data_IF_561315417193
#
_entry.id   IF_561315417193
#
_cell.length_a   1.000
_cell.length_b   1.000
_cell.length_c   1.000
_cell.angle_alpha   90.00
_cell.angle_beta   90.00
_cell.angle_gamma   90.00
#
_symmetry.space_group_name_H-M   'P 1'
#
loop_
_entity.id
_entity.type
_entity.pdbx_description
1 polymer ?
#
# COMPACT_ATOMS: atom_id res chain seq x y z
N UNK A 1 -20.49 4.24 -13.15
CA UNK A 1 -20.77 5.16 -12.29
C UNK A 1 -20.50 6.49 -13.28
N UNK A 2 -20.69 8.05 -12.39
CA UNK A 2 -20.15 8.67 -13.16
C UNK A 2 -18.96 9.57 -12.29
N UNK A 3 -18.35 10.39 -12.81
CA UNK A 3 -17.73 10.90 -11.44
C UNK A 3 -17.72 12.87 -11.36
N UNK A 4 -17.81 13.03 -12.91
CA UNK A 4 -17.91 13.78 -13.22
C UNK A 4 -19.07 14.11 -14.45
N UNK A 5 -19.51 15.10 -15.14
CA UNK A 5 -20.24 15.61 -16.13
C UNK A 5 -19.67 14.96 -17.45
N UNK A 6 -18.15 14.90 -17.63
CA UNK A 6 -17.76 14.33 -18.47
C UNK A 6 -16.40 13.27 -18.55
N UNK A 7 -16.44 12.68 -17.24
CA UNK A 7 -15.85 11.91 -16.59
C UNK A 7 -16.59 10.64 -16.10
N UNK A 8 -16.18 9.18 -16.68
CA UNK A 8 -17.18 7.99 -16.18
C UNK A 8 -15.93 6.87 -16.10
N UNK A 9 -16.51 6.16 -14.82
CA UNK A 9 -15.76 5.06 -14.85
C UNK A 9 -16.45 3.83 -15.66
N UNK A 10 -15.35 3.26 -15.81
CA UNK A 10 -15.44 1.89 -16.84
C UNK A 10 -14.54 0.83 -16.22
N UNK A 11 -13.89 0.54 -15.07
CA UNK A 11 -13.25 -0.29 -14.14
C UNK A 11 -14.18 -1.21 -14.07
N UNK A 12 -13.87 -2.60 -12.67
CA UNK A 12 -14.26 -3.63 -12.91
C UNK A 12 -14.15 -4.40 -11.40
N UNK A 13 -14.69 -5.52 -11.33
CA UNK A 13 -15.09 -5.23 -9.37
C UNK A 13 -14.50 -6.87 -9.76
N UNK A 14 -13.17 -7.39 -9.22
CA UNK A 14 -12.73 -9.02 -8.62
C UNK A 14 -13.41 -9.67 -7.30
N UNK A 15 -14.32 -9.95 -7.48
CA UNK A 15 -14.38 -11.52 -6.30
C UNK A 15 -13.52 -12.54 -6.29
N UNK A 16 -13.18 -13.12 -7.29
CA UNK A 16 -12.65 -14.21 -7.54
C UNK A 16 -11.32 -14.21 -6.40
N UNK A 17 -10.14 -13.09 -6.63
CA UNK A 17 -8.63 -13.03 -6.13
C UNK A 17 -8.86 -12.77 -4.87
N UNK A 18 -8.66 -13.99 -4.23
CA UNK A 18 -8.22 -14.64 -2.99
C UNK A 18 -7.17 -13.88 -2.23
N UNK A 19 -5.79 -13.74 -2.99
CA UNK A 19 -4.59 -13.27 -3.32
C UNK A 19 -4.10 -12.26 -3.63
N UNK A 20 -4.24 -10.89 -3.36
CA UNK A 20 -3.44 -9.38 -4.39
C UNK A 20 -1.95 -9.89 -4.61
N UNK A 21 -1.44 -9.86 -5.86
CA UNK A 21 0.14 -9.85 -6.02
C UNK A 21 0.88 -11.18 -5.70
N UNK A 22 -0.25 -12.41 -5.51
CA UNK A 22 -0.32 -14.01 -4.35
C UNK A 22 0.29 -13.89 -3.53
N UNK A 23 0.33 -12.52 -2.37
CA UNK A 23 0.79 -12.23 -1.01
C UNK A 23 -0.47 -11.41 0.08
N UNK A 24 -1.13 -10.80 -0.70
CA UNK A 24 -1.99 -9.87 0.30
C UNK A 24 -3.69 -10.74 0.26
N UNK A 25 -4.22 -11.01 1.39
CA UNK A 25 -5.31 -11.36 1.39
C UNK A 25 -6.26 -10.19 1.14
N UNK A 26 -6.89 -10.70 0.27
CA UNK A 26 -8.45 -9.22 -0.10
C UNK A 26 -9.71 -10.63 0.03
N UNK A 27 -10.03 -10.22 1.18
CA UNK A 27 -11.29 -10.93 1.42
C UNK A 27 -12.88 -10.17 0.73
N UNK A 28 -12.60 -9.46 0.52
CA UNK A 28 -12.78 -8.35 -0.12
C UNK A 28 -13.10 -7.70 -1.40
N UNK A 29 -12.35 -8.69 -1.93
CA UNK A 29 -11.48 -9.08 -3.61
C UNK A 29 -10.82 -7.29 -3.76
N UNK A 30 -11.15 -6.96 -4.94
CA UNK A 30 -10.18 -5.66 -5.45
C UNK A 30 -10.89 -5.38 -6.42
N UNK A 31 -10.98 -3.88 -6.73
CA UNK A 31 -11.17 -3.22 -7.62
C UNK A 31 -10.10 -2.92 -9.08
N UNK A 32 -10.42 -2.65 -10.21
CA UNK A 32 -9.42 -2.07 -11.40
C UNK A 32 -10.15 -1.17 -11.94
N UNK A 33 -9.65 -0.09 -11.85
CA UNK A 33 -10.25 1.42 -11.89
C UNK A 33 -9.75 1.64 -13.50
N UNK A 34 -10.84 1.85 -14.24
CA UNK A 34 -10.48 2.43 -15.83
C UNK A 34 -11.30 3.54 -15.83
N UNK A 35 -10.84 4.61 -16.62
CA UNK A 35 -11.86 5.92 -16.63
C UNK A 35 -12.05 6.36 -17.80
N UNK A 36 -12.98 7.23 -18.26
CA UNK A 36 -12.58 7.82 -19.95
C UNK A 36 -13.47 8.99 -19.87
N UNK A 37 -12.47 9.97 -19.89
CA UNK A 37 -13.04 11.07 -20.64
C UNK A 37 -13.68 11.67 -21.94
N UNK A 38 -14.73 11.97 -22.05
CA UNK A 38 -15.70 12.26 -22.93
C UNK A 38 -15.57 13.94 -23.28
N UNK A 39 -15.08 14.27 -24.44
CA UNK A 39 -14.95 15.35 -24.97
C UNK A 39 -14.46 15.93 -26.29
N UNK A 40 -13.95 16.28 -27.21
CA UNK A 40 -14.13 16.49 -28.40
C UNK A 40 -13.22 15.18 -28.55
N UNK A 41 -12.22 14.97 -28.20
CA UNK A 41 -11.17 13.87 -28.12
C UNK A 41 -11.56 12.93 -26.53
N UNK A 42 -11.15 12.03 -27.13
CA UNK A 42 -12.07 10.86 -26.03
C UNK A 42 -10.68 10.15 -25.54
N UNK A 43 -10.28 10.19 -24.16
CA UNK A 43 -9.25 9.71 -23.55
C UNK A 43 -9.85 8.57 -22.69
N UNK A 44 -9.24 7.71 -22.56
CA UNK A 44 -9.19 5.89 -21.88
C UNK A 44 -7.86 6.32 -20.90
N UNK A 45 -8.25 6.10 -19.54
CA UNK A 45 -7.41 5.82 -18.44
C UNK A 45 -6.89 4.97 -17.99
N UNK A 46 -5.82 3.79 -18.69
CA UNK A 46 -5.27 2.93 -18.35
C UNK A 46 -6.64 1.58 -18.98
N UNK A 47 -6.10 -0.15 -18.38
CA UNK A 47 -7.03 -0.67 -18.68
C UNK A 47 -6.98 -1.36 -17.02
N UNK A 48 -7.38 -2.87 -17.50
CA UNK A 48 -7.61 -3.72 -16.26
C UNK A 48 -7.35 -5.08 -16.17
N UNK A 49 -6.97 -5.49 -15.20
CA UNK A 49 -6.84 -7.61 -15.60
C UNK A 49 -6.96 -7.87 -16.46
N UNK A 50 -6.60 -8.97 -16.97
CA UNK A 50 -6.31 -9.98 -18.36
C UNK A 50 -8.02 -10.14 -18.33
N UNK A 51 -8.14 -11.18 -16.57
CA UNK A 51 -9.46 -11.93 -17.21
C UNK A 51 -10.36 -10.93 -17.19
N UNK A 52 -10.64 -10.15 -16.70
CA UNK A 52 -12.05 -8.82 -17.33
C UNK A 52 -12.05 -8.23 -18.87
N UNK A 53 -11.12 -8.57 -19.55
CA UNK A 53 -10.87 -8.23 -20.87
C UNK A 53 -12.36 -7.52 -21.31
N UNK A 54 -13.05 -8.88 -21.60
CA UNK A 54 -14.89 -8.58 -22.16
C UNK A 54 -15.32 -7.54 -21.22
N UNK A 55 -15.44 -7.71 -19.99
CA UNK A 55 -16.41 -6.96 -19.21
C UNK A 55 -15.81 -5.49 -19.18
N UNK A 56 -14.23 -5.33 -19.38
CA UNK A 56 -14.04 -3.84 -19.27
C UNK A 56 -14.37 -3.55 -21.12
N UNK A 57 -14.01 -4.16 -21.80
CA UNK A 57 -14.73 -3.70 -23.51
C UNK A 57 -16.13 -3.03 -23.65
N UNK A 58 -16.81 -4.25 -23.34
CA UNK A 58 -18.23 -3.92 -22.97
C UNK A 58 -18.97 -2.82 -21.87
N UNK A 59 -18.24 -2.30 -21.03
CA UNK A 59 -18.19 -1.33 -20.47
C UNK A 59 -17.76 0.40 -21.12
N UNK A 60 -16.74 -0.17 -21.63
CA UNK A 60 -16.26 0.78 -22.86
C UNK A 60 -17.14 1.58 -23.95
N UNK A 61 -17.88 0.06 -24.58
CA UNK A 61 -18.69 0.22 -25.34
C UNK A 61 -19.85 1.46 -25.06
N UNK A 62 -20.86 0.68 -24.06
CA UNK A 62 -21.47 1.82 -23.66
C UNK A 62 -21.44 2.89 -23.14
N UNK A 63 -19.74 3.18 -22.81
CA UNK A 63 -20.04 4.79 -22.08
C UNK A 63 -19.37 5.29 -23.26
N UNK A 64 -18.82 4.88 -24.65
CA UNK A 64 -18.79 5.53 -25.77
C UNK A 64 -19.98 5.92 -26.70
N UNK A 65 -21.28 5.08 -26.73
CA UNK A 65 -22.10 5.04 -27.07
C UNK A 65 -21.55 5.38 -28.81
N UNK A 66 -21.24 4.43 -29.18
CA UNK A 66 -20.76 4.41 -30.80
C UNK A 66 -19.49 5.15 -31.20
N UNK A 67 -18.91 6.21 -30.17
CA UNK A 67 -17.61 7.55 -30.70
C UNK A 67 -16.54 6.45 -30.20
N UNK A 68 -15.70 6.68 -31.10
CA UNK A 68 -14.17 5.96 -30.58
C UNK A 68 -12.86 6.33 -30.02
N UNK A 69 -12.19 6.06 -28.97
CA UNK A 69 -11.56 6.75 -27.94
C UNK A 69 -10.68 7.41 -29.17
N UNK A 70 -9.81 8.16 -28.72
CA UNK A 70 -8.71 9.39 -29.37
C UNK A 70 -7.44 8.30 -29.02
N UNK A 71 -7.89 8.69 -27.76
CA UNK A 71 -6.17 8.08 -26.71
C UNK A 71 -6.21 6.74 -25.50
N UNK A 72 -5.39 6.29 -25.47
CA UNK A 72 -5.41 5.46 -24.11
C UNK A 72 -4.03 5.92 -23.49
N UNK A 73 -4.33 6.91 -22.46
CA UNK A 73 -3.35 7.13 -21.54
C UNK A 73 -3.30 6.05 -20.51
N UNK A 74 -1.59 5.43 -20.68
CA UNK A 74 -1.06 4.83 -19.66
C UNK A 74 -0.46 5.19 -18.68
N UNK A 75 -0.72 4.94 -17.33
CA UNK A 75 -0.12 5.63 -16.05
C UNK A 75 0.57 4.74 -15.77
N UNK A 76 0.37 3.32 -15.63
CA UNK A 76 1.38 1.86 -14.78
C UNK A 76 1.10 0.80 -15.56
N UNK A 77 2.22 0.53 -16.11
CA UNK A 77 2.64 -0.86 -16.59
C UNK A 77 2.50 -2.31 -15.78
N UNK A 78 2.04 -2.28 -14.42
CA UNK A 78 1.23 -3.37 -13.61
C UNK A 78 0.62 -4.02 -14.41
N UNK A 79 0.61 -5.64 -14.48
CA UNK A 79 -0.69 -6.21 -15.73
C UNK A 79 -1.73 -5.63 -15.21
N UNK A 80 -2.49 -5.91 -13.96
CA UNK A 80 -3.52 -5.22 -13.56
C UNK A 80 -4.31 -3.92 -14.00
N UNK A 81 -3.14 -3.17 -14.70
CA UNK A 81 -3.47 -2.16 -15.20
C UNK A 81 -3.56 -2.16 -16.35
N UNK A 82 -2.07 -3.06 -16.67
CA UNK A 82 -2.04 -2.46 -18.85
C UNK A 82 -1.80 -4.23 -19.18
N UNK A 83 -2.72 -5.25 -18.68
CA UNK A 83 -2.49 -6.46 -19.56
C UNK A 83 -3.77 -6.38 -20.85
N UNK A 84 -4.59 -5.25 -20.94
CA UNK A 84 -5.17 -5.27 -21.95
C UNK A 84 -5.00 -4.24 -22.79
N UNK A 85 -3.91 -3.19 -22.71
CA UNK A 85 -3.62 -2.99 -23.83
C UNK A 85 -3.43 -3.53 -25.36
N UNK A 86 -3.26 -4.47 -25.46
CA UNK A 86 -3.20 -5.22 -27.03
C UNK A 86 -4.81 -5.06 -27.10
N UNK A 87 -5.49 -5.72 -26.26
CA UNK A 87 -6.81 -5.98 -26.87
C UNK A 87 -7.92 -5.00 -26.79
N UNK A 88 -7.75 -3.44 -26.16
CA UNK A 88 -7.39 -1.88 -26.32
C UNK A 88 -7.29 -1.68 -27.88
N UNK A 89 -6.24 -1.54 -28.04
CA UNK A 89 -6.12 -1.92 -29.91
C UNK A 89 -6.42 -2.19 -30.61
N UNK A 90 -6.86 -3.16 -30.47
CA UNK A 90 -7.59 -4.48 -31.63
C UNK A 90 -8.91 -4.12 -31.62
N UNK A 91 -9.57 -3.13 -30.56
CA UNK A 91 -11.10 -2.98 -30.46
C UNK A 91 -10.58 -1.63 -31.47
N UNK A 92 -9.86 -0.80 -30.86
CA UNK A 92 -9.85 0.83 -31.27
C UNK A 92 -8.40 1.07 -31.97
N UNK A 93 -7.81 0.74 -33.16
CA UNK A 93 -7.00 0.77 -34.29
C UNK A 93 -6.17 1.59 -34.21
N UNK A 94 -7.43 3.13 -34.81
CA UNK A 94 -6.66 4.03 -34.49
C UNK A 94 -6.54 5.46 -33.33
N UNK A 95 -6.73 4.07 -32.23
CA UNK A 95 -6.20 5.26 -31.16
C UNK A 95 -4.61 5.14 -30.97
N UNK A 96 -3.93 6.64 -30.23
CA UNK A 96 -3.15 6.20 -29.99
C UNK A 96 -2.71 6.23 -28.38
N UNK A 97 -1.66 5.28 -28.00
CA UNK A 97 -1.14 5.12 -26.91
C UNK A 97 -0.26 6.30 -26.26
N UNK A 98 -0.64 7.29 -25.30
CA UNK A 98 -0.15 8.19 -24.24
C UNK A 98 0.52 8.12 -22.92
N UNK A 99 2.27 7.94 -23.14
CA UNK A 99 2.81 7.32 -22.38
C UNK A 99 4.44 7.73 -22.19
N UNK A 100 5.22 7.93 -21.14
CA UNK A 100 6.22 8.15 -21.11
C UNK A 100 7.19 7.08 -21.71
N UNK A 101 8.31 7.46 -22.19
CA UNK A 101 9.13 6.97 -22.68
C UNK A 101 9.43 5.36 -22.11
N UNK A 102 9.70 5.24 -20.82
CA UNK A 102 9.94 4.19 -19.89
C UNK A 102 8.46 2.96 -20.22
N UNK A 103 7.41 3.69 -19.92
CA UNK A 103 6.29 3.25 -19.90
C UNK A 103 6.27 2.47 -21.55
N UNK A 104 6.88 2.68 -22.73
CA UNK A 104 6.81 2.45 -23.90
C UNK A 104 7.74 1.27 -23.79
N UNK A 105 8.89 1.41 -23.22
CA UNK A 105 10.38 0.16 -23.33
C UNK A 105 9.58 -1.11 -22.79
N UNK A 106 8.46 -1.14 -21.62
CA UNK A 106 7.88 -1.52 -20.90
C UNK A 106 6.60 -2.66 -22.01
N UNK A 107 5.82 -1.64 -22.42
CA UNK A 107 5.16 -2.10 -23.42
C UNK A 107 5.67 -3.19 -24.09
N UNK A 108 6.70 -2.57 -24.74
CA UNK A 108 7.60 -3.67 -25.86
C UNK A 108 7.95 -5.53 -24.80
N UNK A 109 8.75 -5.23 -24.07
CA UNK A 109 9.01 -6.03 -23.09
C UNK A 109 7.95 -6.88 -22.64
N UNK A 110 6.44 -6.53 -22.25
CA UNK A 110 5.18 -6.98 -22.43
C UNK A 110 4.54 -8.05 -23.40
N UNK A 111 4.87 -6.93 -24.49
CA UNK A 111 3.82 -7.81 -25.92
C UNK A 111 4.57 -7.98 -26.89
N UNK A 112 6.28 -7.30 -27.38
CA UNK A 112 6.87 -7.15 -27.97
C UNK A 112 6.58 -6.10 -28.71
N UNK A 113 7.56 -5.84 -30.15
CA UNK A 113 8.21 -4.70 -30.17
C UNK A 113 6.66 -4.61 -31.28
N UNK A 114 6.48 -2.84 -31.59
CA UNK A 114 5.17 -2.70 -32.97
C UNK A 114 4.13 -2.84 -32.26
N UNK A 115 3.68 -3.16 -31.08
CA UNK A 115 2.48 -3.09 -30.52
C UNK A 115 1.55 -1.56 -30.72
N UNK A 116 2.26 -0.32 -30.63
CA UNK A 116 1.90 0.90 -30.75
C UNK A 116 2.35 1.40 -31.50
N UNK A 117 1.61 1.71 -32.90
CA UNK A 117 2.37 2.08 -34.10
C UNK A 117 2.06 3.85 -34.00
N UNK A 118 0.36 4.09 -33.16
CA UNK A 118 0.24 5.23 -32.74
C UNK A 118 0.72 5.56 -31.45
N UNK A 119 1.61 6.55 -31.34
CA UNK A 119 2.53 6.77 -29.78
C UNK A 119 2.35 8.52 -29.46
N UNK A 120 1.84 8.59 -28.65
CA UNK A 120 2.46 10.24 -28.14
C UNK A 120 3.42 10.11 -26.85
N UNK A 121 4.32 10.41 -27.30
CA UNK A 121 5.46 10.21 -25.69
C UNK A 121 5.32 11.39 -25.14
N UNK A 122 5.02 11.23 -23.81
CA UNK A 122 4.91 12.32 -23.07
C UNK A 122 5.95 12.72 -22.19
N UNK A 123 6.56 13.47 -21.46
CA UNK A 123 7.76 14.48 -20.33
C UNK A 123 6.71 14.90 -19.36
N UNK A 124 7.87 14.97 -18.34
CA UNK A 124 7.30 15.80 -17.15
C UNK A 124 6.30 16.97 -17.12
N UNK A 125 5.39 17.46 -16.31
CA UNK A 125 4.92 18.56 -16.63
C UNK A 125 4.21 18.71 -18.26
N UNK A 126 4.31 17.71 -19.35
CA UNK A 126 3.50 17.73 -20.32
C UNK A 126 2.16 18.15 -20.42
N UNK A 127 1.71 18.56 -20.84
CA UNK A 127 0.21 18.69 -21.49
C UNK A 127 -0.34 18.09 -22.66
N UNK A 128 -1.95 17.85 -22.66
CA UNK A 128 -2.90 17.00 -23.86
C UNK A 128 -3.93 17.69 -23.45
N UNK A 129 -4.05 18.34 -24.66
CA UNK A 129 -5.35 19.03 -24.75
C UNK A 129 -6.68 18.18 -25.70
N UNK A 130 -8.00 17.76 -24.72
CA UNK A 130 -8.83 17.05 -25.30
C UNK A 130 -10.07 18.03 -26.05
N UNK A 131 -9.48 19.45 -26.09
CA UNK A 131 -11.17 19.97 -26.40
C UNK A 131 -11.45 21.11 -25.29
N UNK A 132 -12.32 20.68 -24.48
CA UNK A 132 -12.78 21.53 -23.29
C UNK A 132 -11.45 21.01 -22.32
N UNK A 133 -11.14 19.76 -21.65
CA UNK A 133 -10.19 19.12 -20.80
C UNK A 133 -8.64 19.24 -21.09
N UNK A 134 -7.88 19.42 -20.47
CA UNK A 134 -6.49 19.57 -20.54
C UNK A 134 -5.74 18.48 -19.58
N UNK A 135 -5.45 17.84 -19.96
CA UNK A 135 -4.41 16.47 -19.40
C UNK A 135 -2.86 16.90 -19.07
N UNK A 136 -2.72 17.10 -17.59
CA UNK A 136 -1.59 17.60 -17.23
C UNK A 136 0.03 16.21 -16.67
N UNK A 137 1.03 15.82 -17.42
CA UNK A 137 1.14 14.41 -17.08
C UNK A 137 2.36 14.78 -15.66
N UNK A 138 2.40 14.20 -14.71
CA UNK A 138 3.27 14.10 -13.34
C UNK A 138 3.99 13.31 -13.50
N UNK A 139 5.11 12.91 -13.80
CA UNK A 139 5.88 11.91 -13.35
C UNK A 139 6.15 11.41 -11.77
N UNK A 140 6.14 10.01 -11.08
CA UNK A 140 6.07 9.90 -10.05
C UNK A 140 6.59 8.58 -10.59
N UNK A 141 7.94 8.21 -10.08
CA UNK A 141 8.94 7.13 -10.28
C UNK A 141 9.23 6.69 -9.29
N UNK A 142 8.84 5.03 -9.09
CA UNK A 142 8.96 4.34 -7.75
C UNK A 142 7.96 4.60 -7.00
N UNK A 143 6.17 5.22 -7.38
CA UNK A 143 5.06 5.27 -6.67
C UNK A 143 4.22 4.54 -7.63
N UNK A 144 4.68 3.03 -7.10
CA UNK A 144 5.48 2.14 -7.16
C UNK A 144 6.15 1.57 -7.73
N UNK A 145 6.49 1.53 -9.11
CA UNK A 145 6.60 1.35 -10.49
C UNK A 145 7.73 2.13 -11.01
N UNK A 146 8.88 2.24 -11.49
CA UNK A 146 10.18 3.54 -12.22
C UNK A 146 8.79 4.50 -13.47
N UNK A 147 8.27 3.70 -13.84
CA UNK A 147 7.86 4.18 -15.01
C UNK A 147 6.47 5.44 -14.40
N UNK A 148 5.54 4.99 -13.24
CA UNK A 148 4.57 5.44 -12.93
C UNK A 148 4.22 6.85 -13.28
N UNK A 149 3.52 7.27 -13.86
CA UNK A 149 2.97 8.88 -13.83
C UNK A 149 1.49 9.38 -13.32
N UNK A 150 0.87 9.97 -12.80
CA UNK A 150 -0.45 10.44 -12.69
C UNK A 150 -0.39 11.90 -13.36
N UNK A 151 -1.63 11.71 -14.09
CA UNK A 151 -2.35 12.47 -14.74
C UNK A 151 -3.56 13.49 -13.95
N UNK A 152 -3.31 15.35 -13.97
CA UNK A 152 -3.87 15.99 -13.83
C UNK A 152 -4.91 16.47 -14.52
N UNK A 153 -6.18 16.38 -14.93
CA UNK A 153 -6.98 17.39 -15.82
C UNK A 153 -7.41 18.31 -14.84
N UNK A 154 -7.04 19.60 -15.41
CA UNK A 154 -7.33 21.17 -14.81
C UNK A 154 -8.96 21.21 -15.10
N UNK A 155 -9.69 20.94 -15.73
CA UNK A 155 -11.13 21.50 -16.06
C UNK A 155 -11.93 21.30 -14.87
N UNK A 156 -11.79 19.40 -14.81
CA UNK A 156 -12.70 19.20 -13.32
C UNK A 156 -11.81 19.02 -12.28
N UNK A 157 -10.47 19.53 -12.11
CA UNK A 157 -9.62 19.74 -11.35
C UNK A 157 -9.65 18.38 -10.94
N UNK A 158 -9.34 16.92 -11.94
CA UNK A 158 -9.56 15.70 -10.99
C UNK A 158 -7.60 14.88 -11.30
N UNK A 159 -7.69 14.65 -10.21
CA UNK A 159 -6.04 13.75 -10.25
C UNK A 159 -6.25 12.23 -10.63
N UNK A 160 -5.97 11.80 -11.61
CA UNK A 160 -6.25 10.24 -11.83
C UNK A 160 -4.20 10.10 -10.98
N UNK A 161 -4.44 9.17 -10.27
CA UNK A 161 -3.45 8.96 -9.27
C UNK A 161 -2.47 7.72 -9.09
N UNK A 162 -2.98 6.75 -10.16
CA UNK A 162 -2.79 5.57 -10.50
C UNK A 162 -2.59 4.91 -9.30
N UNK A 163 -1.57 4.07 -9.22
CA UNK A 163 -2.06 2.89 -7.19
C UNK A 163 -1.85 4.03 -6.06
N UNK A 164 -1.52 5.62 -5.98
CA UNK A 164 -1.77 6.13 -5.39
C UNK A 164 -3.21 6.47 -4.72
N UNK A 165 -3.28 6.58 -3.32
CA UNK A 165 -4.57 6.46 -2.62
C UNK A 165 -5.45 5.33 -2.91
N UNK A 166 -4.87 4.38 -3.59
CA UNK A 166 -5.80 2.92 -3.82
C UNK A 166 -5.81 2.19 -2.20
N UNK A 167 -6.78 1.03 -2.46
CA UNK A 167 -7.18 -0.06 -1.37
C UNK A 167 -7.23 -0.86 -1.50
N UNK A 168 -7.18 -2.20 -0.93
CA UNK A 168 -7.49 -3.40 -0.88
C UNK A 168 -9.41 -3.21 -1.56
N UNK A 169 -9.68 -4.14 -2.05
CA UNK A 169 -11.50 -4.41 -1.55
C UNK A 169 -12.48 -3.97 -3.33
N UNK A 170 -13.12 -4.59 -3.17
CA UNK A 170 -13.89 -3.91 -4.15
C UNK A 170 -14.62 -3.10 -3.92
N UNK A 171 -15.37 -1.97 -5.46
CA UNK A 171 -16.06 -0.77 -4.86
C UNK A 171 -17.40 -1.75 -4.55
N UNK A 172 -18.02 -2.35 -4.74
CA UNK A 172 -19.67 -2.65 -4.10
C UNK A 172 -20.00 -3.23 -3.11
N UNK A 173 -18.33 -3.66 -2.22
CA UNK A 173 -17.86 -3.75 -0.74
C UNK A 173 -18.20 -2.53 0.23
N UNK A 174 -19.11 -2.74 1.04
CA UNK A 174 -18.98 -1.54 2.59
C UNK A 174 -17.80 -1.33 2.90
N UNK A 175 -16.83 -0.93 3.11
CA UNK A 175 -15.82 -1.07 4.06
C UNK A 175 -15.00 0.22 4.21
N UNK A 176 -14.22 0.76 5.05
CA UNK A 176 -14.03 1.69 6.45
C UNK A 176 -12.02 2.05 4.92
N UNK A 177 -12.22 3.02 4.74
CA UNK A 177 -10.79 3.04 3.61
C UNK A 177 -9.84 3.04 4.02
N UNK A 178 -9.51 3.93 5.53
CA UNK A 178 -8.49 4.34 6.38
C UNK A 178 -7.36 2.81 6.48
N UNK A 179 -7.85 1.39 6.96
CA UNK A 179 -8.03 0.46 7.40
C UNK A 179 -6.94 -0.36 6.13
N UNK A 180 -7.90 -0.33 5.23
CA UNK A 180 -7.32 -0.93 3.83
C UNK A 180 -6.74 -0.37 2.40
N UNK A 181 -6.40 1.42 2.50
CA UNK A 181 -5.57 1.62 1.86
C UNK A 181 -4.28 1.74 2.79
N UNK A 182 -4.48 1.88 4.27
CA UNK A 182 -2.83 1.86 4.95
C UNK A 182 -2.42 0.63 4.49
N UNK A 183 -3.20 -0.66 5.09
CA UNK A 183 -2.66 -1.86 4.18
C UNK A 183 -1.72 -2.08 3.05
N UNK A 184 -2.63 -1.91 2.06
CA UNK A 184 -2.11 -1.74 0.57
C UNK A 184 -0.91 -0.69 0.81
N UNK A 185 -0.77 0.85 0.93
CA UNK A 185 0.15 1.97 0.98
C UNK A 185 1.51 1.02 1.56
N UNK A 186 1.35 0.53 3.02
CA UNK A 186 2.23 0.05 3.67
C UNK A 186 3.09 -1.03 2.87
N UNK A 187 1.76 -2.62 2.27
CA UNK A 187 2.61 -3.37 1.88
C UNK A 187 2.90 -3.20 0.51
N UNK A 188 2.69 -2.45 -0.41
CA UNK A 188 3.04 -2.25 -1.72
C UNK A 188 3.76 -1.14 -2.20
N UNK A 189 3.37 0.04 -1.32
CA UNK A 189 4.33 1.64 -1.52
C UNK A 189 5.68 1.55 -0.70
N UNK A 190 5.38 1.42 0.77
CA UNK A 190 6.01 1.68 2.08
C UNK A 190 6.95 1.95 1.86
N UNK A 191 8.01 0.60 1.02
CA UNK A 191 9.60 1.46 0.99
C UNK A 191 9.59 2.69 0.03
N UNK A 192 9.42 3.06 -0.40
CA UNK A 192 9.58 4.31 -1.41
C UNK A 192 9.04 5.75 -0.78
N UNK A 193 8.86 6.04 0.78
CA UNK A 193 8.20 6.64 1.35
C UNK A 193 8.64 8.53 0.62
N UNK A 194 10.07 8.80 0.45
CA UNK A 194 11.21 9.54 0.26
C UNK A 194 10.10 9.89 -1.68
N UNK A 195 9.50 9.44 -2.45
CA UNK A 195 9.37 9.48 -3.71
C UNK A 195 7.56 9.78 -3.84
N UNK A 196 7.13 9.02 -2.68
CA UNK A 196 5.58 9.67 -2.11
C UNK A 196 5.86 11.00 -1.71
N UNK A 197 6.50 11.35 -0.62
CA UNK A 197 6.69 13.28 -0.26
C UNK A 197 7.20 14.20 -1.24
N UNK A 198 8.02 13.77 -2.36
CA UNK A 198 7.82 14.41 -3.64
C UNK A 198 6.89 14.34 -4.03
N UNK A 199 5.92 13.26 -4.67
CA UNK A 199 4.64 13.45 -5.54
C UNK A 199 4.15 14.32 -4.63
N UNK A 200 3.49 14.30 -3.36
CA UNK A 200 2.66 15.41 -2.63
C UNK A 200 3.48 16.51 -2.52
N UNK A 201 4.52 17.14 -2.34
CA UNK A 201 5.22 18.26 -2.53
C UNK A 201 4.55 18.37 -4.26
N UNK A 202 4.63 17.82 -4.78
CA UNK A 202 4.29 18.48 -6.63
C UNK A 202 2.66 18.63 -6.81
N UNK A 203 1.64 17.59 -6.07
CA UNK A 203 0.92 17.68 -6.20
C UNK A 203 -0.04 18.37 -4.87
N UNK A 204 0.66 19.35 -4.50
CA UNK A 204 0.32 20.52 -3.50
C UNK A 204 -0.01 22.01 -4.30
N UNK A 205 0.74 21.96 -5.33
CA UNK A 205 0.80 23.06 -6.81
C UNK A 205 -0.85 22.89 -7.10
N UNK A 206 -1.51 21.66 -7.52
CA UNK A 206 -2.54 21.72 -7.86
C UNK A 206 -3.75 21.84 -6.78
N UNK A 207 -4.74 22.12 -8.28
CA UNK A 207 -6.25 22.67 -7.87
C UNK A 207 -6.89 21.26 -7.46
N UNK A 208 -6.89 20.13 -6.57
CA UNK A 208 -7.32 19.35 -7.46
C UNK A 208 -8.63 19.15 -6.00
N UNK A 209 -10.31 18.49 -6.59
CA UNK A 209 -11.43 18.48 -5.97
C UNK A 209 -11.54 16.75 -5.96
N UNK A 210 -11.05 16.15 -6.71
CA UNK A 210 -10.99 14.37 -6.76
C UNK A 210 -10.10 13.60 -7.30
N UNK A 211 -9.69 12.94 -6.36
CA UNK A 211 -8.59 12.08 -6.45
C UNK A 211 -9.10 10.54 -6.94
N UNK A 212 -8.82 10.50 -7.99
CA UNK A 212 -9.31 8.48 -9.20
C UNK A 212 -8.18 7.72 -9.21
N UNK A 213 -8.32 6.60 -8.19
CA UNK A 213 -6.94 5.77 -8.13
C UNK A 213 -7.33 4.73 -9.29
N UNK A 214 -6.20 4.12 -9.14
CA UNK A 214 -6.42 2.75 -10.03
C UNK A 214 -6.52 1.58 -8.95
N UNK A 215 -7.17 1.45 -8.26
CA UNK A 215 -8.20 0.28 -6.41
C UNK A 215 -8.55 1.38 -6.02
N UNK A 216 -9.87 0.78 -5.61
CA UNK A 216 -10.37 1.83 -4.29
C UNK A 216 -11.49 2.92 -5.45
N UNK A 217 -12.37 3.56 -4.24
CA UNK A 217 -13.03 4.62 -4.72
C UNK A 217 -12.61 6.27 -4.75
N UNK A 218 -13.23 6.87 -6.50
CA UNK A 218 -12.54 7.71 -6.25
C UNK A 218 -13.55 8.42 -4.85
N UNK A 219 -12.62 9.48 -4.18
CA UNK A 219 -12.14 10.22 -3.27
C UNK A 219 -12.45 11.62 -3.45
N UNK A 220 -13.93 12.09 -3.77
CA UNK A 220 -14.55 13.37 -3.72
C UNK A 220 -14.79 14.27 -2.25
N UNK A 221 -14.58 13.80 -1.54
CA UNK A 221 -15.01 14.60 -0.10
C UNK A 221 -13.49 14.24 0.85
N UNK A 222 -13.32 15.50 1.99
CA UNK A 222 -12.54 15.43 3.01
C UNK A 222 -11.16 14.82 2.51
N UNK A 223 -10.66 15.45 1.05
CA UNK A 223 -9.51 14.86 0.67
C UNK A 223 -7.83 15.18 1.41
N UNK A 224 -8.40 16.29 2.60
CA UNK A 224 -7.59 16.89 3.49
C UNK A 224 -6.68 15.84 4.40
N UNK A 225 -7.98 14.79 4.69
CA UNK A 225 -8.09 13.82 5.26
C UNK A 225 -6.96 12.64 4.97
N UNK A 226 -7.29 11.84 3.10
CA UNK A 226 -5.96 11.09 2.99
C UNK A 226 -4.93 11.60 2.04
N UNK A 227 -4.82 13.17 2.10
CA UNK A 227 -3.43 13.67 1.91
C UNK A 227 -2.74 13.39 3.14
N UNK A 228 -3.12 13.95 4.46
CA UNK A 228 -2.73 13.72 5.22
C UNK A 228 -2.15 12.24 6.25
N UNK A 229 -3.10 11.47 5.81
CA UNK A 229 -2.38 10.26 6.46
C UNK A 229 -1.37 9.67 5.44
N UNK A 230 -1.12 9.74 3.57
CA UNK A 230 -0.17 10.27 2.94
C UNK A 230 0.83 10.51 3.12
N UNK A 231 1.03 11.58 3.87
CA UNK A 231 2.03 12.46 4.79
C UNK A 231 2.81 11.87 5.54
N UNK A 232 1.92 11.03 6.70
CA UNK A 232 2.26 10.48 7.88
C UNK A 232 2.52 9.18 7.38
N UNK A 233 1.78 8.45 6.42
CA UNK A 233 2.69 7.37 6.23
C UNK A 233 4.14 7.22 5.51
N UNK A 234 4.12 8.01 4.59
CA UNK A 234 5.13 8.11 3.71
C UNK A 234 6.35 9.03 4.24
N UNK A 235 6.32 9.70 5.80
CA UNK A 235 7.80 10.38 6.16
C UNK A 235 7.26 9.50 7.64
N UNK A 236 7.30 8.16 7.68
CA UNK A 236 7.30 6.96 8.49
C UNK A 236 6.64 7.40 9.78
N UNK A 237 6.13 8.34 9.87
CA UNK A 237 5.53 8.79 11.61
C UNK A 237 4.66 7.80 11.69
N UNK A 238 4.17 7.76 13.00
CA UNK A 238 3.19 6.96 13.94
C UNK A 238 2.16 7.42 13.53
N UNK A 239 1.03 7.12 12.80
CA UNK A 239 -0.67 7.35 12.97
C UNK A 239 -1.33 7.33 14.13
N UNK A 240 -1.22 6.32 14.92
CA UNK A 240 -2.08 6.30 15.74
C UNK A 240 -1.19 6.03 17.21
N UNK A 241 -1.93 6.52 18.72
CA UNK A 241 -1.07 6.13 20.29
C UNK A 241 -1.75 4.96 20.07
N UNK A 242 -0.47 3.83 20.87
CA UNK A 242 -0.57 2.49 21.06
C UNK A 242 0.80 2.00 21.08
N UNK A 243 0.73 0.33 21.59
CA UNK A 243 1.73 -0.31 21.16
C UNK A 243 1.27 -2.00 20.35
N UNK A 244 2.20 -2.16 19.74
CA UNK A 244 2.03 -3.25 19.23
C UNK A 244 2.57 -4.29 19.71
N UNK A 245 2.24 -5.61 20.27
CA UNK A 245 3.01 -6.40 21.09
C UNK A 245 2.83 -7.72 20.46
N UNK A 246 4.03 -7.76 18.97
CA UNK A 246 3.80 -9.37 17.83
C UNK A 246 4.84 -10.39 18.82
N UNK A 247 3.91 -11.26 19.09
CA UNK A 247 4.62 -12.43 19.68
C UNK A 247 4.74 -13.72 18.96
N UNK A 248 5.52 -15.03 19.26
CA UNK A 248 5.68 -16.02 18.71
C UNK A 248 5.79 -16.99 19.87
N UNK A 249 5.19 -17.99 19.70
CA UNK A 249 5.12 -18.78 20.74
C UNK A 249 5.33 -20.60 20.70
N UNK A 250 6.24 -21.48 21.51
CA UNK A 250 6.41 -22.53 21.04
C UNK A 250 5.15 -23.23 22.22
N UNK A 251 5.45 -23.30 23.05
CA UNK A 251 4.65 -23.97 24.16
C UNK A 251 4.16 -23.18 25.21
N UNK A 252 3.24 -22.01 24.56
CA UNK A 252 3.08 -21.16 25.77
C UNK A 252 3.64 -19.91 26.52
N UNK A 253 5.05 -20.04 27.06
CA UNK A 253 5.36 -19.42 27.86
C UNK A 253 6.06 -18.20 27.21
N UNK A 254 6.06 -18.06 26.02
CA UNK A 254 6.24 -16.50 25.50
C UNK A 254 4.97 -16.31 25.44
N UNK A 255 3.73 -16.64 24.67
CA UNK A 255 3.11 -15.91 24.87
C UNK A 255 2.18 -15.47 26.36
N UNK A 256 2.91 -16.00 27.54
CA UNK A 256 2.56 -15.76 28.75
C UNK A 256 2.83 -14.82 28.84
N UNK A 257 4.09 -14.10 28.78
CA UNK A 257 4.73 -13.07 29.05
C UNK A 257 4.37 -11.76 28.02
N UNK A 258 3.82 -11.95 26.93
CA UNK A 258 3.26 -11.09 25.75
C UNK A 258 2.03 -10.98 26.44
N UNK A 259 0.92 -11.62 26.62
CA UNK A 259 0.19 -11.33 27.35
C UNK A 259 -0.31 -10.43 28.90
N UNK A 260 0.52 -10.82 29.32
CA UNK A 260 0.69 -9.98 30.77
C UNK A 260 1.12 -9.02 30.25
N UNK A 261 2.21 -8.46 29.76
CA UNK A 261 2.69 -7.26 29.51
C UNK A 261 1.17 -6.36 28.49
N UNK A 262 0.44 -7.00 28.02
CA UNK A 262 -0.84 -6.37 27.40
C UNK A 262 -1.61 -6.48 28.48
N UNK A 263 -1.95 -6.82 29.61
CA UNK A 263 -2.80 -6.74 30.81
C UNK A 263 -2.04 -5.79 31.43
N UNK A 264 -0.79 -5.49 32.11
CA UNK A 264 -0.11 -3.95 32.44
C UNK A 264 -0.37 -2.79 31.84
N UNK A 265 -0.15 -2.24 30.22
CA UNK A 265 -0.13 -1.64 29.94
C UNK A 265 -1.68 -1.06 29.46
N UNK A 266 -2.95 -2.15 29.61
CA UNK A 266 -4.12 -1.80 29.80
C UNK A 266 -4.51 -1.92 31.49
N UNK A 267 -3.84 -1.85 32.13
CA UNK A 267 -3.82 -1.43 33.72
C UNK A 267 -3.43 0.20 33.86
N UNK A 268 -2.60 0.01 33.01
CA UNK A 268 -1.87 1.91 32.97
C UNK A 268 -2.47 2.98 32.45
N UNK A 269 -3.45 2.00 31.73
CA UNK A 269 -4.20 3.21 30.82
C UNK A 269 -3.29 3.29 29.31
N UNK A 270 -3.31 2.23 28.71
CA UNK A 270 -2.74 2.76 27.50
C UNK A 270 -3.84 3.02 26.17
N UNK A 271 -3.52 3.43 25.67
CA UNK A 271 -5.24 3.89 24.50
C UNK A 271 -5.49 2.51 23.76
N UNK A 272 -4.13 1.66 23.24
CA UNK A 272 -4.31 1.10 21.92
C UNK A 272 -3.66 0.08 22.43
N UNK A 273 -3.91 -1.09 22.80
CA UNK A 273 -2.63 -2.06 22.38
C UNK A 273 -3.40 -3.40 21.47
N UNK A 274 -2.54 -3.71 20.55
CA UNK A 274 -2.95 -4.78 19.58
C UNK A 274 -1.77 -6.23 19.99
N UNK A 275 -2.41 -7.16 19.86
CA UNK A 275 -1.31 -8.41 20.38
C UNK A 275 -1.94 -9.27 19.24
N UNK A 276 -0.58 -9.80 18.80
CA UNK A 276 -0.44 -10.19 17.27
C UNK A 276 0.29 -11.94 17.70
N UNK A 277 -0.08 -12.55 17.76
CA UNK A 277 0.35 -14.16 17.57
C UNK A 277 0.86 -14.19 15.94
N UNK A 278 2.31 -14.27 15.18
CA UNK A 278 2.66 -14.08 14.07
C UNK A 278 2.54 -15.43 13.55
N UNK A 279 2.36 -16.46 14.47
CA UNK A 279 1.95 -17.68 13.65
C UNK A 279 0.14 -18.29 13.74
N UNK A 280 -0.49 -16.91 13.55
CA UNK A 280 -1.96 -17.25 13.23
C UNK A 280 -2.60 -16.21 12.38
N UNK A 281 -1.82 -15.00 12.98
CA UNK A 281 -2.95 -13.84 12.08
C UNK A 281 -1.73 -13.74 11.01
N UNK A 282 -2.79 -12.70 9.82
CA UNK A 282 -2.33 -11.89 8.41
C UNK A 282 -0.77 -11.16 8.68
N UNK A 283 -0.13 -11.77 8.02
CA UNK A 283 1.29 -11.03 7.74
C UNK A 283 0.93 -9.71 7.92
N UNK A 284 0.52 -9.51 6.79
CA UNK A 284 0.78 -8.07 6.01
C UNK A 284 -0.62 -7.08 7.01
N UNK A 285 -1.43 -7.26 7.77
CA UNK A 285 -2.12 -7.23 8.82
C UNK A 285 -0.87 -6.83 10.00
N UNK A 286 -0.26 -7.79 10.82
CA UNK A 286 0.89 -7.86 11.85
C UNK A 286 1.64 -6.31 10.90
N UNK A 287 2.10 -6.15 10.23
CA UNK A 287 3.44 -5.19 9.49
C UNK A 287 2.19 -3.70 9.17
N UNK A 288 1.46 -3.94 9.07
CA UNK A 288 0.19 -2.64 9.22
C UNK A 288 0.42 -1.80 10.41
N UNK A 289 0.49 -2.52 11.07
CA UNK A 289 -0.51 -2.56 12.51
C UNK A 289 1.61 -2.08 12.96
N UNK A 290 2.57 -2.81 12.83
CA UNK A 290 3.69 -2.23 13.24
C UNK A 290 4.16 -0.73 12.80
N UNK A 291 4.03 -0.35 11.73
CA UNK A 291 3.68 0.89 10.99
C UNK A 291 2.99 1.77 11.79
N UNK A 292 1.57 1.16 11.79
CA UNK A 292 0.61 2.49 12.32
C UNK A 292 0.73 2.96 13.92
N UNK A 293 1.36 1.95 14.82
CA UNK A 293 1.78 2.23 16.05
C UNK A 293 3.35 3.10 16.43
N UNK A 294 3.52 3.94 17.52
CA UNK A 294 4.63 4.25 17.51
C UNK A 294 5.56 3.24 18.62
N UNK A 295 4.83 2.62 19.10
CA UNK A 295 5.72 1.40 19.72
C UNK A 295 5.38 -0.03 19.36
N UNK A 296 6.64 -0.53 19.11
CA UNK A 296 6.68 -1.82 18.72
C UNK A 296 7.10 -3.34 20.11
N UNK A 297 6.42 -3.93 20.89
CA UNK A 297 7.73 -5.47 21.33
C UNK A 297 7.30 -6.48 20.45
N UNK A 298 8.45 -6.98 20.24
CA UNK A 298 8.98 -8.18 19.90
C UNK A 298 9.59 -9.14 20.56
N UNK A 299 7.89 -10.45 20.71
CA UNK A 299 8.30 -11.28 21.86
C UNK A 299 8.39 -12.87 21.10
N UNK A 300 9.66 -13.20 21.49
CA UNK A 300 10.03 -14.81 20.39
C UNK A 300 11.12 -15.77 20.99
N UNK A 301 11.26 -16.91 20.93
CA UNK A 301 12.00 -18.16 21.41
C UNK A 301 13.36 -18.04 20.94
N UNK A 302 14.30 -18.12 21.41
CA UNK A 302 15.69 -18.60 20.86
C UNK A 302 15.21 -20.18 20.10
N UNK A 303 15.04 -20.27 19.05
CA UNK A 303 15.02 -21.42 18.17
C UNK A 303 16.31 -21.72 17.08
N UNK A 304 16.94 -23.20 17.15
CA UNK A 304 17.92 -23.61 15.98
C UNK A 304 19.33 -22.27 16.46
N UNK A 305 19.51 -21.66 17.88
CA UNK A 305 20.20 -21.18 17.78
C UNK A 305 20.25 -19.46 16.92
N UNK A 306 19.05 -18.83 16.91
CA UNK A 306 18.41 -17.96 16.15
C UNK A 306 17.32 -17.74 16.98
N UNK A 307 16.13 -16.91 15.86
CA UNK A 307 14.50 -16.68 16.37
C UNK A 307 13.62 -17.31 15.67
N UNK A 308 12.52 -17.47 16.29
CA UNK A 308 11.17 -18.82 15.52
C UNK A 308 10.81 -17.42 13.83
N UNK A 309 11.02 -18.68 13.22
CA UNK A 309 10.51 -18.52 11.64
C UNK A 309 9.38 -17.34 11.37
N UNK A 310 8.60 -17.37 12.34
CA UNK A 310 7.53 -16.24 11.60
C UNK A 310 8.30 -14.72 12.50
N UNK A 311 8.83 -14.87 12.99
CA UNK A 311 9.35 -13.27 13.96
C UNK A 311 10.62 -12.88 13.30
N UNK A 312 10.89 -13.75 12.25
CA UNK A 312 11.93 -13.42 11.21
C UNK A 312 11.32 -13.07 10.05
N UNK A 313 10.57 -13.75 9.70
CA UNK A 313 9.73 -13.05 8.49
C UNK A 313 9.43 -11.60 8.78
N UNK A 314 8.46 -11.38 9.72
CA UNK A 314 7.81 -10.41 10.05
C UNK A 314 8.82 -9.17 10.51
N UNK A 315 10.40 -9.41 10.69
CA UNK A 315 11.43 -8.16 10.86
C UNK A 315 11.75 -7.91 9.50
N UNK A 316 11.95 -9.01 8.37
CA UNK A 316 12.17 -8.84 7.41
C UNK A 316 11.34 -8.11 6.51
N UNK A 317 9.87 -8.31 6.50
CA UNK A 317 8.89 -7.82 5.93
C UNK A 317 9.08 -5.75 6.58
N UNK A 318 9.39 -5.84 7.72
CA UNK A 318 9.30 -4.31 8.64
C UNK A 318 10.69 -3.52 7.60
N UNK A 319 11.96 -4.41 7.39
CA UNK A 319 12.94 -3.58 7.15
C UNK A 319 13.48 -3.65 5.72
N UNK A 320 12.64 -4.30 4.78
CA UNK A 320 12.43 -4.13 3.97
C UNK A 320 11.12 -3.02 2.95
N UNK A 321 11.13 -2.51 3.86
CA UNK A 321 9.83 -1.29 3.86
C UNK A 321 10.26 -0.06 4.72
N UNK A 322 11.50 0.21 4.86
CA UNK A 322 12.44 1.14 5.43
C UNK A 322 11.53 1.41 6.44
N UNK A 323 11.35 0.09 7.67
CA UNK A 323 10.77 0.43 9.36
C UNK A 323 11.48 1.66 9.91
N UNK A 324 11.36 2.71 10.62
CA UNK A 324 12.12 3.42 11.26
C UNK A 324 10.81 4.73 12.03
N UNK A 325 11.77 5.53 12.64
CA UNK A 325 10.84 6.43 14.05
C UNK A 325 9.95 5.74 14.90
N UNK A 326 10.73 4.33 15.39
CA UNK A 326 10.08 3.90 16.30
C UNK A 326 10.52 3.68 17.85
N UNK A 327 9.78 2.85 19.16
CA UNK A 327 10.43 3.14 19.88
C UNK A 327 9.77 1.07 20.28
N UNK A 328 11.48 0.03 20.12
CA UNK A 328 11.23 -1.30 20.39
C UNK A 328 11.46 -1.61 21.55
N UNK A 329 10.43 -2.57 21.99
CA UNK A 329 11.56 -3.71 23.25
C UNK A 329 11.28 -5.05 22.70
N UNK A 330 11.84 -5.69 23.74
CA UNK A 330 12.73 -6.96 23.36
C UNK A 330 12.04 -8.45 24.71
N UNK A 331 11.50 -8.90 24.40
CA UNK A 331 10.62 -10.27 25.39
C UNK A 331 11.26 -11.63 24.45
N UNK A 332 12.52 -11.87 25.25
CA UNK A 332 13.07 -13.48 24.43
C UNK A 332 12.74 -14.98 25.67
N UNK A 333 12.50 -15.47 25.21
CA UNK A 333 12.84 -16.89 26.03
C UNK A 333 13.83 -17.65 25.21
N UNK A 334 14.53 -18.73 26.35
CA UNK A 334 15.34 -20.01 25.76
C UNK A 334 16.11 -20.52 27.17
N UNK A 335 15.71 -21.99 27.22
CA UNK A 335 16.17 -22.79 28.42
C UNK A 335 17.54 -22.19 29.00
N UNK A 336 18.12 -22.69 28.00
CA UNK A 336 19.83 -22.64 28.23
C UNK A 336 20.92 -21.68 27.93
N UNK A 337 20.21 -20.95 27.03
CA UNK A 337 21.32 -19.84 25.94
C UNK A 337 20.05 -18.71 25.23
N UNK A 338 19.71 -18.21 25.86
CA UNK A 338 18.16 -16.96 25.52
C UNK A 338 19.78 -16.13 24.65
N UNK A 339 18.68 -15.96 23.01
CA UNK A 339 19.62 -15.03 22.48
C UNK A 339 18.88 -14.02 21.38
N UNK A 340 17.05 -14.24 22.18
CA UNK A 340 16.72 -13.80 20.43
C UNK A 340 16.73 -12.45 20.32
N UNK A 341 16.56 -11.49 21.50
CA UNK A 341 16.41 -10.12 21.64
C UNK A 341 17.75 -9.51 20.97
N UNK A 342 19.08 -10.08 20.95
CA UNK A 342 20.17 -9.77 20.09
C UNK A 342 20.20 -10.12 18.90
N UNK A 343 19.23 -11.32 18.69
CA UNK A 343 19.24 -11.68 17.08
C UNK A 343 18.38 -10.33 16.22
N UNK A 344 17.04 -10.27 17.02
CA UNK A 344 16.27 -9.57 16.68
C UNK A 344 16.47 -7.75 16.54
N UNK A 345 17.63 -7.53 17.48
CA UNK A 345 18.31 -6.26 17.40
C UNK A 345 19.04 -5.87 16.25
N UNK A 346 19.87 -7.32 15.92
CA UNK A 346 20.94 -7.12 15.07
C UNK A 346 19.78 -7.13 13.37
N UNK A 347 18.72 -7.37 13.42
CA UNK A 347 17.69 -7.49 12.45
C UNK A 347 17.78 -5.95 12.13
N UNK A 348 17.22 -5.01 13.04
CA UNK A 348 16.81 -3.36 12.85
C UNK A 348 17.92 -2.97 12.90
N UNK A 349 19.09 -3.11 12.56
CA UNK A 349 20.37 -2.53 12.93
C UNK A 349 20.18 -1.50 11.67
N UNK A 350 20.07 -1.66 10.51
CA UNK A 350 19.84 -0.65 9.73
C UNK A 350 19.04 0.11 9.48
N UNK A 351 17.69 -0.55 10.60
CA UNK A 351 16.80 0.35 10.63
C UNK A 351 17.62 1.99 11.37
N UNK A 352 16.45 3.30 10.37
CA UNK A 352 16.88 4.52 11.16
C UNK A 352 15.96 4.94 12.73
N UNK A 353 16.21 5.58 13.07
CA UNK A 353 15.78 6.29 14.62
C UNK A 353 14.78 5.27 14.93
N UNK A 354 15.42 4.00 15.28
CA UNK A 354 15.10 2.78 16.60
C UNK A 354 15.15 3.32 17.72
N UNK A 355 14.57 3.81 18.68
CA UNK A 355 14.67 3.85 19.90
C UNK A 355 14.63 2.43 20.85
N UNK A 356 15.79 1.84 21.43
CA UNK A 356 15.33 0.73 21.89
C UNK A 356 14.86 1.12 23.36
N UNK A 357 13.89 0.14 23.98
CA UNK A 357 13.42 0.18 25.67
C UNK A 357 15.21 0.06 26.75
N UNK A 358 14.84 0.52 27.61
CA UNK A 358 16.15 -0.02 28.05
C UNK A 358 15.83 -1.31 29.14
N UNK A 359 14.88 -2.08 29.34
CA UNK A 359 14.54 -3.27 29.52
C UNK A 359 14.08 -4.45 28.58
N UNK A 360 15.12 -5.32 28.77
CA UNK A 360 15.13 -6.12 28.00
C UNK A 360 14.38 -7.35 28.90
N UNK A 361 13.11 -8.46 28.24
CA UNK A 361 12.49 -9.09 29.64
C UNK A 361 13.11 -10.64 28.79
N UNK A 362 14.25 -10.97 29.83
CA UNK A 362 14.72 -12.61 29.48
C UNK A 362 13.84 -13.06 30.74
N UNK A 363 13.58 -14.44 29.50
CA UNK A 363 12.58 -16.50 30.42
C UNK A 363 13.83 -17.25 30.44
N UNK A 364 13.80 -17.46 31.03
CA UNK A 364 14.35 -19.15 30.97
C UNK A 364 13.17 -20.13 31.72
N UNK A 365 12.84 -20.15 30.26
CA UNK A 365 11.45 -21.88 30.20
C UNK A 365 10.13 -20.73 30.64
N UNK A 366 10.33 -20.57 31.70
CA UNK A 366 8.64 -20.00 32.24
C UNK A 366 8.94 -18.86 32.76
N UNK A 367 7.87 -18.09 33.08
CA UNK A 367 7.93 -16.73 33.87
C UNK A 367 8.15 -17.08 35.30
N UNK A 368 8.58 -16.25 36.18
CA UNK A 368 9.12 -16.32 37.25
C UNK A 368 9.01 -14.84 38.12
N UNK A 369 9.25 -14.84 39.14
CA UNK A 369 9.26 -13.46 40.06
C UNK A 369 9.96 -12.30 39.08
N UNK A 370 11.32 -12.47 38.98
CA UNK A 370 12.29 -11.56 37.95
C UNK A 370 12.06 -11.46 37.07
N UNK A 371 11.79 -12.39 35.68
CA UNK A 371 10.63 -11.75 34.74
C UNK A 371 9.10 -10.96 34.67
N UNK A 372 8.33 -11.48 35.29
CA UNK A 372 7.83 -10.50 35.55
C UNK A 372 7.73 -9.37 36.13
N UNK A 373 8.65 -9.10 37.10
CA UNK A 373 9.04 -7.88 37.29
C UNK A 373 10.08 -6.98 36.00
N UNK A 374 10.49 -7.64 35.16
CA UNK A 374 10.71 -6.96 34.14
C UNK A 374 9.59 -6.51 33.14
N UNK A 375 8.85 -7.68 33.25
CA UNK A 375 7.68 -7.33 31.83
C UNK A 375 6.71 -6.06 32.83
N UNK A 376 6.77 -5.78 34.10
CA UNK A 376 6.28 -4.50 34.88
C UNK A 376 6.90 -3.34 34.30
N UNK A 377 8.16 -3.36 34.27
CA UNK A 377 9.08 -2.26 34.44
C UNK A 377 8.70 -2.49 32.92
N UNK A 378 9.06 -3.21 31.90
CA UNK A 378 8.81 -2.65 29.99
C UNK A 378 7.52 -2.19 30.07
N UNK A 379 6.53 -2.31 30.82
CA UNK A 379 4.83 -1.48 30.64
C UNK A 379 5.01 -0.06 31.46
N UNK A 380 6.13 -0.14 31.93
CA UNK A 380 5.99 1.64 32.29
C UNK A 380 7.37 2.54 31.71
N UNK A 381 7.94 1.76 31.19
CA UNK A 381 8.90 2.57 29.88
C UNK A 381 8.11 2.62 28.52
N UNK A 382 6.89 2.13 28.28
CA UNK A 382 5.99 2.10 27.22
C UNK A 382 5.38 2.79 26.98
N UNK A 383 4.58 3.44 28.39
CA UNK A 383 3.55 4.45 29.04
C UNK A 383 4.35 5.91 28.68
#
# INVERSE_FOLDING_TARGET
MTITNDIRYAGVNDHQVDLFEGQYTVPNGMAYNSYVILDEKIAVMDTVDQHFQHEWLDNLAVILGGRKPDYLVVQHMEPDHSANIASFLNAYPEAAVVANAKTFAMIDQFFGPGLCENKVVVKDGESLSLGKHTLTFVFAPMVHWPEVMVTYDSTDKVLFSADGFGKFGALDVEEEWDCEARRYYIGIVGKYGAQVQALLKKAAALDIAIICPLHGPALKDNLAHYINLYDIWSSYRAESEGVMIAYTSVYGHTKAAAELLNDKLNELGCKKVVLCDLARCDMAEAVEDAFRYGKLVLATTTYNADIFPFMRTFIEHLTERNYQNRTVGFIENGAWAPMAAKVMRAMLEKSKDITYLPTTVTIKSALKSASVAQVEQMAKELM
#
